data_IF_781650677605
#
_entry.id   IF_781650677605
#
_cell.length_a   1.000
_cell.length_b   1.000
_cell.length_c   1.000
_cell.angle_alpha   90.00
_cell.angle_beta   90.00
_cell.angle_gamma   90.00
#
_symmetry.space_group_name_H-M   'P 1'
#
loop_
_entity.id
_entity.type
_entity.pdbx_description
1 polymer ?
#
# COMPACT_ATOMS: atom_id res chain seq x y z
N UNK A 1 33.41 -7.83 13.75
CA UNK A 1 32.30 -8.08 12.87
C UNK A 1 32.23 -6.82 11.88
N UNK A 2 31.24 -6.82 11.32
CA UNK A 2 30.92 -5.91 10.14
C UNK A 2 29.22 -5.80 10.14
N UNK A 3 28.42 -4.56 9.52
CA UNK A 3 27.38 -4.32 9.87
C UNK A 3 27.09 -4.93 8.06
N UNK A 4 25.90 -5.49 8.00
CA UNK A 4 25.25 -6.34 6.72
C UNK A 4 23.87 -5.71 6.45
N UNK A 5 23.36 -5.04 5.54
CA UNK A 5 21.33 -5.38 5.31
C UNK A 5 21.32 -6.61 5.75
N UNK A 6 19.77 -6.43 5.86
CA UNK A 6 18.83 -7.31 5.60
C UNK A 6 18.42 -8.48 4.26
N UNK A 7 17.94 -9.41 3.80
CA UNK A 7 17.32 -9.44 2.38
C UNK A 7 16.37 -8.57 2.44
N UNK A 8 15.86 -8.21 1.02
CA UNK A 8 15.14 -7.24 0.66
C UNK A 8 13.75 -7.73 0.97
N UNK A 9 13.74 -9.18 0.66
CA UNK A 9 12.09 -9.69 1.12
C UNK A 9 11.45 -8.78 2.70
N UNK A 10 12.82 -8.86 3.75
CA UNK A 10 12.53 -8.81 5.05
C UNK A 10 12.15 -7.16 5.20
N UNK A 11 12.88 -6.43 4.33
CA UNK A 11 12.49 -4.88 4.13
C UNK A 11 11.05 -4.63 3.74
N UNK A 12 10.85 -5.53 2.22
CA UNK A 12 9.61 -5.63 1.99
C UNK A 12 8.50 -6.03 2.67
N UNK A 13 8.18 -7.15 3.33
CA UNK A 13 7.28 -7.53 4.62
C UNK A 13 6.92 -5.92 5.49
N UNK A 14 7.83 -5.70 6.00
CA UNK A 14 8.36 -4.41 6.79
C UNK A 14 7.45 -3.45 6.43
N UNK A 15 7.70 -3.18 5.30
CA UNK A 15 6.96 -2.04 4.21
C UNK A 15 5.01 -2.44 3.62
N UNK A 16 5.40 -3.56 3.73
CA UNK A 16 3.99 -4.32 3.28
C UNK A 16 2.68 -3.76 4.37
N UNK A 17 3.67 -4.44 5.82
CA UNK A 17 2.89 -4.37 6.96
C UNK A 17 2.55 -2.77 7.53
N UNK A 18 3.24 -1.70 7.27
CA UNK A 18 2.67 -0.10 7.33
C UNK A 18 1.89 0.51 6.14
N UNK A 19 2.22 -0.49 5.33
CA UNK A 19 1.22 0.05 3.72
C UNK A 19 -0.24 -0.35 4.79
N UNK A 20 -0.65 -1.12 5.01
CA UNK A 20 -1.38 -2.26 5.35
C UNK A 20 -2.46 -1.32 6.56
N UNK A 21 -1.41 -0.71 7.67
CA UNK A 21 -1.78 0.05 8.35
C UNK A 21 -0.85 1.99 8.40
N UNK A 22 -1.14 2.03 6.95
CA UNK A 22 -0.77 3.59 6.68
C UNK A 22 -1.74 4.32 6.95
N UNK A 23 -1.25 5.33 7.73
CA UNK A 23 -2.90 6.62 7.96
C UNK A 23 -2.96 7.47 7.04
N UNK A 24 -4.12 7.89 7.13
CA UNK A 24 -4.61 9.16 6.45
C UNK A 24 -4.41 10.10 6.95
N UNK A 25 -3.90 11.08 6.65
CA UNK A 25 -3.34 12.46 6.74
C UNK A 25 -4.05 13.69 6.43
N UNK A 26 -4.53 14.76 7.08
CA UNK A 26 -4.68 16.15 6.57
C UNK A 26 -3.41 16.87 6.70
N UNK A 27 -3.31 18.38 5.74
CA UNK A 27 -2.31 19.23 6.05
C UNK A 27 -3.08 20.17 6.69
N UNK A 28 -2.80 20.61 7.99
CA UNK A 28 -3.14 22.07 8.63
C UNK A 28 -1.97 22.95 8.13
N UNK A 29 -2.99 23.97 7.62
CA UNK A 29 -2.10 25.06 7.58
C UNK A 29 -1.63 25.68 8.48
N UNK A 30 -0.92 25.40 9.59
CA UNK A 30 -1.34 26.40 11.15
C UNK A 30 0.43 26.81 10.84
N UNK A 31 1.62 27.01 9.60
CA UNK A 31 2.46 26.95 9.68
C UNK A 31 2.29 28.76 8.97
N UNK A 32 1.10 29.22 9.20
CA UNK A 32 1.04 30.54 8.89
C UNK A 32 0.29 31.52 9.65
N UNK A 33 0.36 30.84 11.28
CA UNK A 33 -0.14 32.34 11.99
C UNK A 33 1.16 33.50 12.22
N UNK A 34 0.76 34.35 10.95
CA UNK A 34 1.41 35.97 10.74
C UNK A 34 1.71 36.34 12.29
N UNK A 35 2.77 36.26 13.25
CA UNK A 35 2.95 36.70 14.55
C UNK A 35 4.85 36.66 14.90
N UNK A 36 4.89 38.12 14.58
CA UNK A 36 6.00 38.32 15.10
C UNK A 36 7.19 37.79 16.13
N UNK A 37 8.18 37.71 15.83
CA UNK A 37 9.30 36.91 16.20
C UNK A 37 10.62 36.53 15.10
N UNK A 38 11.72 37.18 15.37
CA UNK A 38 13.13 37.29 14.79
C UNK A 38 13.43 35.39 15.36
N UNK A 39 13.48 34.74 14.15
CA UNK A 39 13.82 33.59 14.18
C UNK A 39 13.72 32.98 12.57
N UNK A 40 15.15 32.69 12.02
CA UNK A 40 14.71 31.35 10.75
C UNK A 40 14.15 30.03 11.04
N UNK A 41 12.96 30.14 11.54
CA UNK A 41 12.17 28.73 11.84
C UNK A 41 11.73 28.23 10.53
N UNK A 42 12.22 26.90 9.88
CA UNK A 42 11.95 25.63 8.73
C UNK A 42 10.24 25.82 8.28
N UNK A 43 10.19 26.67 6.85
CA UNK A 43 9.30 26.91 6.03
C UNK A 43 8.39 25.73 5.67
N UNK A 44 8.96 24.53 6.06
CA UNK A 44 8.13 23.28 5.67
C UNK A 44 7.34 22.73 6.86
N UNK A 45 7.16 23.22 8.37
CA UNK A 45 6.45 22.80 9.13
C UNK A 45 5.30 21.87 8.49
N UNK A 46 4.88 21.78 7.72
CA UNK A 46 3.13 20.89 7.54
C UNK A 46 3.04 20.14 8.60
N UNK A 47 2.25 20.44 9.69
CA UNK A 47 1.91 19.75 10.79
C UNK A 47 0.79 18.41 9.88
N UNK A 48 1.10 17.01 9.71
CA UNK A 48 0.20 16.36 9.25
C UNK A 48 -0.48 15.98 10.49
N UNK A 49 -1.89 15.80 10.70
CA UNK A 49 -2.75 15.85 11.28
C UNK A 49 -3.58 14.51 10.64
N UNK A 50 -3.84 13.47 11.90
CA UNK A 50 -4.92 12.38 11.31
C UNK A 50 -6.17 12.86 10.81
N UNK A 51 -6.31 12.33 9.85
CA UNK A 51 -8.05 12.54 9.33
C UNK A 51 -9.06 12.37 10.29
N UNK A 52 -8.90 10.99 10.91
CA UNK A 52 -10.12 11.41 12.34
C UNK A 52 -8.89 11.23 13.75
N UNK A 53 -9.87 12.20 14.25
CA UNK A 53 -8.79 12.85 15.61
C UNK A 53 -9.13 11.63 16.69
N UNK A 54 -9.60 10.48 16.49
CA UNK A 54 -9.75 8.96 17.61
C UNK A 54 -7.99 8.34 17.21
N UNK A 55 -8.04 8.52 15.97
CA UNK A 55 -6.52 7.99 15.54
C UNK A 55 -5.17 8.24 16.22
N UNK A 56 -4.36 7.27 16.44
CA UNK A 56 -3.07 8.03 17.22
C UNK A 56 -2.09 8.53 15.96
N UNK A 57 -1.66 9.66 16.31
CA UNK A 57 -0.64 10.57 14.95
C UNK A 57 0.23 9.31 14.59
N UNK A 58 0.12 9.56 13.55
CA UNK A 58 1.82 8.60 12.68
C UNK A 58 2.95 8.90 13.20
N UNK A 59 4.11 8.06 13.64
CA UNK A 59 5.29 8.21 13.52
C UNK A 59 6.17 8.83 12.66
N UNK A 60 7.56 8.35 12.81
CA UNK A 60 8.52 8.93 11.75
C UNK A 60 8.64 7.83 11.03
N UNK A 61 8.73 6.53 10.99
CA UNK A 61 8.55 4.89 10.39
C UNK A 61 6.82 4.69 9.73
N UNK A 62 5.91 5.44 9.84
CA UNK A 62 4.63 5.28 9.38
C UNK A 62 4.45 6.01 8.05
N UNK A 63 3.75 5.27 7.42
CA UNK A 63 3.23 5.43 6.06
C UNK A 63 1.69 6.35 6.19
N UNK A 64 2.08 7.42 5.17
CA UNK A 64 0.98 8.33 5.49
C UNK A 64 0.72 8.73 3.56
N UNK A 65 -0.95 8.77 3.75
CA UNK A 65 -1.43 9.35 2.51
C UNK A 65 -2.81 10.34 2.75
N UNK A 66 -2.96 11.08 1.59
CA UNK A 66 -3.65 12.20 1.66
C UNK A 66 -5.26 11.93 1.07
N UNK A 67 -5.26 11.12 0.02
CA UNK A 67 -5.72 10.78 -0.72
C UNK A 67 -6.46 9.37 -0.56
N UNK A 68 -7.96 8.73 -0.74
CA UNK A 68 -8.55 7.73 -0.95
C UNK A 68 -8.03 7.03 -2.29
N UNK A 69 -7.73 5.69 -2.30
CA UNK A 69 -7.00 5.30 -3.23
C UNK A 69 -8.57 4.83 -4.58
N UNK A 70 -8.33 5.10 -5.67
CA UNK A 70 -9.27 4.36 -6.38
C UNK A 70 -10.05 3.43 -6.53
N UNK A 71 -10.63 2.71 -7.01
CA UNK A 71 -11.31 1.04 -7.18
C UNK A 71 -10.44 0.85 -8.51
N UNK A 72 -10.02 -0.15 -8.15
CA UNK A 72 -8.55 -0.74 -9.15
C UNK A 72 -9.66 -2.39 -10.24
N UNK A 73 -11.00 -2.06 -9.84
CA UNK A 73 -11.76 -3.48 -10.80
C UNK A 73 -11.98 -3.41 -12.13
N UNK A 74 -12.07 -2.57 -12.29
CA UNK A 74 -12.54 -2.01 -13.36
C UNK A 74 -11.28 -0.90 -14.47
N UNK A 75 -11.06 -0.77 -15.85
CA UNK A 75 -9.74 -0.57 -16.78
C UNK A 75 -10.35 1.02 -16.71
N UNK A 76 -9.09 1.96 -16.23
CA UNK A 76 -9.30 3.38 -16.10
C UNK A 76 -8.30 4.14 -16.63
N UNK A 77 -7.83 4.33 -18.55
CA UNK A 77 -6.30 4.37 -18.85
C UNK A 77 -6.22 5.75 -18.58
N UNK A 78 -7.03 6.64 -17.67
CA UNK A 78 -6.62 8.00 -17.38
C UNK A 78 -5.77 8.26 -16.26
N UNK A 79 -6.43 7.06 -15.47
CA UNK A 79 -5.86 6.82 -14.03
C UNK A 79 -4.41 6.07 -14.12
N UNK A 80 -4.55 5.33 -15.26
CA UNK A 80 -3.15 3.80 -15.46
C UNK A 80 -3.65 2.82 -15.18
N UNK A 81 -5.27 2.36 -14.41
CA UNK A 81 -5.86 1.39 -13.78
C UNK A 81 -5.92 0.53 -15.37
N UNK A 82 -5.35 -0.89 -14.99
CA UNK A 82 -5.56 -1.74 -15.88
C UNK A 82 -7.04 -2.90 -16.04
N UNK A 83 -7.37 -2.85 -14.64
CA UNK A 83 -8.64 -3.32 -14.05
C UNK A 83 -7.98 -4.91 -13.57
N UNK A 84 -8.67 -5.83 -12.81
CA UNK A 84 -8.73 -7.37 -12.88
C UNK A 84 -9.30 -8.23 -13.61
N UNK A 85 -9.30 -7.64 -14.82
CA UNK A 85 -9.71 -8.80 -15.65
C UNK A 85 -8.69 -9.71 -16.19
N UNK A 86 -9.00 -11.00 -16.11
CA UNK A 86 -7.80 -11.81 -16.59
C UNK A 86 -6.47 -12.65 -15.90
N UNK A 87 -6.76 -11.65 -14.62
CA UNK A 87 -5.71 -11.86 -13.65
C UNK A 87 -6.71 -13.20 -12.63
N UNK A 88 -5.16 -14.38 -12.26
CA UNK A 88 -5.20 -15.44 -12.02
C UNK A 88 -6.05 -15.23 -10.53
N UNK A 89 -6.72 -15.89 -9.71
CA UNK A 89 -7.63 -15.72 -8.06
C UNK A 89 -7.11 -17.23 -7.12
N UNK A 90 -7.07 -16.82 -6.51
CA UNK A 90 -7.17 -18.13 -5.83
C UNK A 90 -8.73 -18.84 -5.04
N UNK A 91 -9.50 -19.99 -5.90
CA UNK A 91 -10.42 -19.62 -4.97
C UNK A 91 -10.73 -20.34 -3.64
N UNK A 92 -9.98 -20.95 -3.06
CA UNK A 92 -9.75 -21.06 -1.33
C UNK A 92 -9.37 -19.70 -0.64
N UNK A 93 -9.14 -18.89 -1.02
CA UNK A 93 -8.51 -17.61 -0.26
C UNK A 93 -9.66 -16.54 -0.17
N UNK A 94 -9.75 -16.05 0.98
CA UNK A 94 -10.76 -15.23 1.54
C UNK A 94 -10.16 -13.74 1.31
N UNK A 95 -9.20 -13.90 1.22
CA UNK A 95 -8.07 -13.29 0.93
C UNK A 95 -7.97 -11.60 -0.33
N UNK A 96 -7.32 -10.74 -0.37
CA UNK A 96 -7.44 -10.00 -1.74
C UNK A 96 -6.90 -11.00 -2.66
N UNK A 97 -6.46 -11.87 -2.33
CA UNK A 97 -5.77 -12.91 -3.61
C UNK A 97 -7.23 -14.18 -3.92
N UNK A 98 -8.02 -13.76 -2.86
CA UNK A 98 -9.44 -14.58 -3.47
C UNK A 98 -10.20 -14.20 -4.66
N UNK A 99 -10.57 -15.32 -5.43
CA UNK A 99 -11.40 -15.08 -6.31
C UNK A 99 -12.72 -13.75 -6.22
N UNK A 100 -13.63 -13.97 -4.92
CA UNK A 100 -14.12 -12.96 -4.74
C UNK A 100 -13.95 -11.28 -4.48
N UNK A 101 -12.44 -10.93 -4.34
CA UNK A 101 -12.25 -9.77 -4.14
C UNK A 101 -11.36 -9.36 -5.17
N UNK A 102 -10.36 -10.10 -5.60
CA UNK A 102 -9.88 -9.97 -6.84
C UNK A 102 -10.62 -9.74 -8.04
N UNK A 103 -11.77 -10.77 -8.14
CA UNK A 103 -12.86 -10.68 -9.70
C UNK A 103 -13.42 -9.28 -9.00
N UNK A 104 -13.78 -8.75 -8.08
CA UNK A 104 -14.77 -7.87 -7.69
C UNK A 104 -16.46 -8.16 -7.76
N UNK A 105 -16.48 -9.71 -7.27
CA UNK A 105 -17.74 -10.43 -7.23
C UNK A 105 -18.26 -10.61 -8.68
N UNK A 106 -17.30 -10.35 -9.83
CA UNK A 106 -18.10 -10.84 -11.21
C UNK A 106 -17.89 -12.70 -11.82
N UNK A 107 -17.23 -13.16 -10.49
CA UNK A 107 -17.37 -14.74 -10.97
C UNK A 107 -15.67 -14.56 -11.56
N UNK A 108 -15.56 -16.14 -11.95
CA UNK A 108 -14.61 -16.46 -12.11
C UNK A 108 -14.74 -17.87 -12.63
N UNK A 109 -13.07 -18.01 -13.60
CA UNK A 109 -13.38 -19.37 -14.92
C UNK A 109 -12.32 -20.28 -13.87
N UNK A 110 -12.55 -21.26 -13.87
CA UNK A 110 -11.77 -22.36 -13.51
C UNK A 110 -10.74 -22.49 -14.45
N UNK A 111 -9.72 -23.10 -14.55
CA UNK A 111 -8.99 -23.68 -16.03
C UNK A 111 -7.99 -24.83 -14.80
N UNK A 112 -7.90 -25.66 -15.72
CA UNK A 112 -6.92 -26.84 -15.41
C UNK A 112 -5.72 -26.64 -16.56
N UNK A 113 -4.44 -26.60 -15.93
CA UNK A 113 -3.11 -26.28 -16.87
C UNK A 113 -2.53 -27.54 -16.93
N UNK A 114 -2.08 -28.12 -17.31
CA UNK A 114 -0.49 -28.71 -17.24
C UNK A 114 0.60 -28.45 -17.43
N UNK A 115 1.48 -28.45 -16.49
CA UNK A 115 2.58 -27.58 -15.84
C UNK A 115 3.73 -28.63 -16.30
N UNK A 116 4.58 -28.54 -16.81
CA UNK A 116 5.67 -29.38 -17.14
C UNK A 116 6.94 -28.78 -16.27
N UNK A 117 7.27 -29.46 -15.25
CA UNK A 117 8.47 -29.21 -14.04
C UNK A 117 9.84 -30.23 -14.38
N UNK A 118 10.88 -29.90 -13.74
CA UNK A 118 12.57 -30.53 -13.90
C UNK A 118 11.93 -31.65 -12.68
N UNK A 119 12.02 -33.06 -13.12
CA UNK A 119 11.56 -34.06 -11.97
C UNK A 119 12.46 -34.90 -11.99
N UNK A 120 12.63 -36.00 -10.79
CA UNK A 120 13.61 -37.09 -10.68
C UNK A 120 15.53 -36.35 -11.18
N UNK A 121 15.83 -35.27 -10.82
CA UNK A 121 17.23 -34.42 -10.85
C UNK A 121 17.89 -35.88 -10.33
N UNK A 122 19.07 -35.80 -10.60
CA UNK A 122 20.09 -36.50 -10.19
C UNK A 122 21.64 -35.41 -10.14
N UNK A 123 22.53 -35.54 -9.08
CA UNK A 123 23.70 -34.69 -9.43
C UNK A 123 24.69 -35.29 -10.06
#
# INVERSE_FOLDING_TARGET
>A
CWMRLPNIRQVSDTLKDRFDGASRVMVSNAGSLRGQGNGKKNRYNFQLKPYDPNHKPPGRMDLVYLEPSPNFCERNPRLGIQGTSGRQCNATSIGVDGCDLMCCGRGHKTQEVTVVERCSCSF
#
